data_IF_889393471124
#
_entry.id   IF_889393471124
#
_cell.length_a   1.000
_cell.length_b   1.000
_cell.length_c   1.000
_cell.angle_alpha   90.00
_cell.angle_beta   90.00
_cell.angle_gamma   90.00
#
_symmetry.space_group_name_H-M   'P 1'
#
loop_
_entity.id
_entity.type
_entity.pdbx_description
1 polymer ?
#
# COMPACT_ATOMS: atom_id res chain seq x y z
N UNK A 1 3.37 -7.27 -41.13
CA UNK A 1 1.92 -8.14 -40.84
C UNK A 1 1.19 -7.72 -39.61
N UNK A 2 0.83 -6.78 -39.98
CA UNK A 2 -0.19 -5.78 -38.58
C UNK A 2 -1.37 -6.45 -38.48
N UNK A 3 -1.57 -7.20 -37.44
CA UNK A 3 -3.01 -8.01 -36.60
C UNK A 3 -3.63 -6.82 -36.38
N UNK A 4 -4.77 -6.27 -37.01
CA UNK A 4 -5.86 -5.11 -36.60
C UNK A 4 -6.60 -5.75 -35.23
N UNK A 5 -5.88 -5.10 -33.99
CA UNK A 5 -6.85 -5.69 -32.87
C UNK A 5 -8.38 -5.42 -33.40
N UNK A 6 -9.26 -6.57 -33.11
CA UNK A 6 -10.49 -6.80 -33.49
C UNK A 6 -11.39 -6.13 -32.14
N UNK A 7 -11.92 -5.16 -32.10
CA UNK A 7 -12.36 -4.49 -30.63
C UNK A 7 -14.21 -5.92 -30.39
N UNK A 8 -13.75 -6.00 -29.02
CA UNK A 8 -15.12 -6.69 -28.82
C UNK A 8 -16.47 -5.98 -28.69
N UNK A 9 -17.56 -6.69 -29.69
CA UNK A 9 -18.72 -6.13 -29.80
C UNK A 9 -19.64 -6.83 -28.51
N UNK A 10 -19.69 -6.45 -27.74
CA UNK A 10 -20.50 -6.91 -26.35
C UNK A 10 -20.30 -6.02 -25.27
N UNK A 11 -21.13 -6.17 -24.31
CA UNK A 11 -21.56 -5.50 -23.23
C UNK A 11 -20.43 -5.87 -22.39
N UNK A 12 -19.40 -5.53 -21.88
CA UNK A 12 -18.16 -5.52 -21.04
C UNK A 12 -18.67 -5.39 -19.31
N UNK A 13 -18.76 -6.84 -18.81
CA UNK A 13 -19.27 -6.36 -17.53
C UNK A 13 -17.98 -5.82 -16.81
N UNK A 14 -18.09 -4.92 -16.06
CA UNK A 14 -17.59 -4.14 -14.48
C UNK A 14 -16.18 -4.64 -14.70
N UNK A 15 -16.65 -5.93 -14.10
CA UNK A 15 -15.42 -7.03 -13.93
C UNK A 15 -14.53 -7.51 -15.16
N UNK A 16 -14.50 -7.08 -16.33
CA UNK A 16 -14.05 -7.23 -17.18
C UNK A 16 -13.16 -5.21 -17.51
N UNK A 17 -13.71 -4.99 -17.66
CA UNK A 17 -12.98 -3.40 -17.39
C UNK A 17 -12.41 -2.93 -16.31
N UNK A 18 -12.54 -3.58 -15.42
CA UNK A 18 -11.75 -3.66 -14.10
C UNK A 18 -10.15 -4.72 -14.30
N UNK A 19 -10.68 -5.85 -14.93
CA UNK A 19 -9.49 -6.77 -15.02
C UNK A 19 -8.95 -6.10 -16.23
N UNK A 20 -9.07 -5.41 -17.08
CA UNK A 20 -8.85 -5.06 -18.27
C UNK A 20 -7.85 -3.86 -17.95
N UNK A 21 -8.20 -2.94 -17.34
CA UNK A 21 -7.73 -1.55 -16.32
C UNK A 21 -6.34 -2.19 -15.39
N UNK A 22 -6.44 -3.16 -14.91
CA UNK A 22 -5.02 -3.53 -14.15
C UNK A 22 -4.39 -4.71 -14.84
N UNK A 23 -4.17 -5.41 -15.94
CA UNK A 23 -3.81 -5.94 -16.41
C UNK A 23 -2.20 -5.43 -18.15
N UNK A 24 -3.10 -4.11 -17.96
CA UNK A 24 -1.50 -3.40 -19.23
C UNK A 24 -0.67 -3.24 -18.78
N UNK A 25 -0.33 -2.63 -17.49
CA UNK A 25 1.46 -2.57 -17.12
C UNK A 25 1.63 -3.58 -16.12
N UNK A 26 2.22 -5.24 -17.21
CA UNK A 26 2.99 -5.67 -16.63
C UNK A 26 4.39 -5.66 -16.97
N UNK A 27 5.17 -4.24 -16.47
CA UNK A 27 6.65 -4.57 -15.98
C UNK A 27 6.61 -5.65 -14.86
N UNK A 28 7.24 -6.35 -13.99
CA UNK A 28 7.67 -6.44 -12.97
C UNK A 28 8.42 -5.05 -12.70
N UNK A 29 7.93 -4.32 -12.40
CA UNK A 29 8.58 -3.00 -11.43
C UNK A 29 7.30 -2.66 -10.36
N UNK A 30 7.27 -3.60 -9.64
CA UNK A 30 6.17 -3.05 -9.01
C UNK A 30 6.57 -1.87 -8.01
N UNK A 31 6.60 -1.06 -8.29
CA UNK A 31 7.31 0.31 -7.82
C UNK A 31 5.93 0.48 -6.93
N UNK A 32 6.24 0.33 -5.49
CA UNK A 32 5.11 1.04 -3.94
C UNK A 32 4.87 2.48 -4.40
N UNK A 33 3.38 1.88 -4.24
CA UNK A 33 2.69 3.31 -4.44
C UNK A 33 3.10 4.56 -3.16
N UNK A 34 2.94 6.12 -3.53
CA UNK A 34 3.32 6.91 -2.04
C UNK A 34 2.54 7.00 -1.13
N UNK A 35 1.32 6.46 -1.32
CA UNK A 35 0.30 6.01 -0.26
C UNK A 35 1.03 4.64 0.48
N UNK A 36 0.88 3.75 -0.38
CA UNK A 36 1.53 2.22 0.62
C UNK A 36 2.89 2.57 1.39
N UNK A 37 3.56 3.17 0.86
CA UNK A 37 4.79 3.48 1.49
C UNK A 37 3.98 4.58 2.76
N UNK A 38 3.45 5.32 2.89
CA UNK A 38 2.97 5.84 3.94
C UNK A 38 2.40 5.00 4.61
N UNK A 39 1.75 3.90 4.73
CA UNK A 39 0.59 2.58 5.26
C UNK A 39 2.00 2.28 5.92
N UNK A 40 2.43 1.49 5.05
CA UNK A 40 3.79 0.50 5.89
C UNK A 40 4.53 1.30 6.71
N UNK A 41 4.78 2.20 6.56
CA UNK A 41 5.75 3.37 7.22
C UNK A 41 4.36 3.68 8.76
N UNK A 42 3.33 3.77 8.58
CA UNK A 42 2.43 3.97 9.82
C UNK A 42 2.37 2.19 10.22
N UNK A 43 2.27 1.37 9.54
CA UNK A 43 2.17 0.11 9.86
C UNK A 43 3.86 -0.37 11.59
N UNK A 44 4.64 -0.02 10.78
CA UNK A 44 5.92 -0.42 11.20
C UNK A 44 5.75 0.65 12.16
N UNK A 45 5.18 1.73 12.65
CA UNK A 45 5.23 2.82 13.90
C UNK A 45 4.00 2.04 14.82
N UNK A 46 3.35 1.68 14.52
CA UNK A 46 2.16 1.15 15.00
C UNK A 46 2.59 -0.06 16.48
N UNK A 47 3.30 -0.74 15.36
CA UNK A 47 3.53 -1.96 15.97
C UNK A 47 3.62 -3.28 15.38
N UNK A 48 3.90 -4.48 15.69
CA UNK A 48 3.57 -6.13 15.11
C UNK A 48 2.43 -6.11 15.88
N UNK A 49 1.36 -6.81 14.29
CA UNK A 49 0.08 -6.76 15.02
C UNK A 49 -0.72 -5.65 14.90
N UNK A 50 -1.01 -4.65 14.03
CA UNK A 50 -1.40 -3.83 14.56
C UNK A 50 -3.11 -4.04 13.38
N UNK A 51 -3.99 -3.20 14.18
CA UNK A 51 -5.50 -3.08 13.15
C UNK A 51 -5.28 -1.91 12.24
N UNK A 52 -5.69 -2.05 11.13
CA UNK A 52 -6.36 -0.57 10.74
C UNK A 52 -6.47 0.60 11.16
N UNK A 53 -7.24 0.18 12.48
CA UNK A 53 -7.42 1.53 13.06
C UNK A 53 -6.31 2.16 13.55
N UNK A 54 -5.50 1.69 14.37
CA UNK A 54 -4.00 1.87 14.44
C UNK A 54 -3.16 2.35 13.85
N UNK A 55 -3.05 1.89 12.57
CA UNK A 55 -2.71 2.84 11.47
C UNK A 55 -3.26 3.47 11.18
N UNK A 56 -4.39 3.81 10.91
CA UNK A 56 -5.17 5.30 10.61
C UNK A 56 -4.55 5.98 11.56
N UNK A 57 -4.89 5.71 12.56
CA UNK A 57 -4.22 7.14 13.50
C UNK A 57 -3.03 7.20 13.80
N UNK A 58 -1.76 6.58 13.47
CA UNK A 58 -0.43 7.14 12.92
C UNK A 58 -0.50 8.05 11.93
N UNK A 59 -1.02 7.04 10.70
CA UNK A 59 -1.46 8.42 9.64
C UNK A 59 -1.80 9.53 9.98
N UNK A 60 -2.97 10.38 10.67
CA UNK A 60 -3.36 11.13 11.27
C UNK A 60 -2.59 12.07 12.66
N UNK A 61 -2.29 10.94 12.97
CA UNK A 61 -1.06 11.74 14.18
C UNK A 61 0.39 12.65 13.47
N UNK A 62 0.49 12.00 12.44
CA UNK A 62 2.07 12.01 11.90
C UNK A 62 2.18 13.43 10.39
N UNK A 63 0.57 12.79 10.22
CA UNK A 63 0.62 13.59 8.28
C UNK A 63 -0.14 14.32 8.49
N UNK A 64 -1.80 14.17 9.18
CA UNK A 64 -2.40 15.54 9.89
C UNK A 64 -3.70 14.81 8.81
N UNK A 65 -5.24 15.53 9.49
CA UNK A 65 -6.12 15.27 9.01
C UNK A 65 -6.90 15.09 7.27
N UNK A 66 -6.60 14.06 6.44
CA UNK A 66 -6.69 13.89 5.52
C UNK A 66 -7.09 12.71 4.58
N UNK A 67 -6.64 11.97 5.21
CA UNK A 67 -6.60 10.46 4.95
C UNK A 67 -8.24 10.14 5.06
N UNK A 68 -8.86 9.19 4.12
CA UNK A 68 -10.14 8.36 4.74
C UNK A 68 -10.38 6.89 5.33
N UNK A 69 -10.53 6.77 6.25
CA UNK A 69 -10.19 5.25 6.59
C UNK A 69 -10.64 4.16 5.59
N UNK A 70 -11.61 4.22 4.96
CA UNK A 70 -12.02 3.69 4.10
C UNK A 70 -10.81 2.93 3.22
N UNK A 71 -9.93 4.03 2.45
CA UNK A 71 -8.92 4.17 1.62
C UNK A 71 -7.81 3.55 2.37
N UNK A 72 -7.71 3.88 3.56
CA UNK A 72 -6.16 3.03 4.37
C UNK A 72 -6.46 1.71 4.63
N UNK A 73 -7.91 1.33 5.04
CA UNK A 73 -8.37 -0.02 4.78
C UNK A 73 -8.15 -0.89 3.60
N UNK A 74 -8.58 -0.14 2.31
CA UNK A 74 -8.61 -0.76 0.76
C UNK A 74 -6.71 -0.96 0.52
N UNK A 75 -6.26 -0.31 0.87
CA UNK A 75 -4.93 -0.32 0.49
C UNK A 75 -4.37 -1.19 1.24
N UNK A 76 -4.39 -1.51 2.23
CA UNK A 76 -3.56 -2.85 3.62
C UNK A 76 -4.66 -3.51 2.98
N UNK A 77 -5.39 -4.01 2.62
CA UNK A 77 -5.91 -5.41 2.24
C UNK A 77 -5.11 -5.47 0.65
N UNK A 78 -4.86 -4.66 -0.21
CA UNK A 78 -4.15 -4.54 -1.74
C UNK A 78 -2.87 -4.96 -1.39
N UNK A 79 -1.60 -3.80 -0.13
CA UNK A 79 -0.84 -4.40 0.16
C UNK A 79 -0.99 -6.39 1.00
N UNK A 80 -1.92 -6.82 0.84
CA UNK A 80 -1.93 -7.79 1.65
C UNK A 80 -2.32 -8.75 0.34
N UNK A 81 -2.81 -8.64 -0.47
CA UNK A 81 -2.68 -9.32 -1.69
C UNK A 81 -1.33 -9.47 -2.71
N UNK A 82 -0.84 -8.28 -2.26
CA UNK A 82 0.63 -8.16 -2.71
C UNK A 82 1.93 -8.86 -1.75
N UNK A 83 1.46 -9.69 -0.75
CA UNK A 83 1.94 -10.64 0.33
C UNK A 83 3.49 -9.39 0.77
N UNK A 84 2.92 -7.96 0.77
CA UNK A 84 3.84 -7.09 1.48
C UNK A 84 3.46 -7.04 3.07
N UNK A 85 1.98 -7.59 3.55
CA UNK A 85 1.60 -7.31 4.73
C UNK A 85 0.99 -8.75 4.82
N UNK A 86 1.49 -9.53 5.91
CA UNK A 86 0.49 -10.44 6.79
C UNK A 86 -0.84 -10.11 7.69
N UNK A 87 -1.61 -10.90 7.61
CA UNK A 87 -3.21 -10.84 8.01
C UNK A 87 -3.13 -11.80 8.89
N UNK A 88 -3.46 -11.91 9.84
CA UNK A 88 -3.88 -12.44 11.02
C UNK A 88 -5.30 -12.29 11.69
N UNK A 89 -6.26 -12.89 11.43
CA UNK A 89 -7.61 -13.08 12.20
C UNK A 89 -8.11 -13.62 13.78
N UNK A 90 -7.40 -12.16 14.99
CA UNK A 90 -7.69 -13.10 16.17
C UNK A 90 -8.77 -12.81 17.06
N UNK A 91 -9.27 -12.88 18.18
CA UNK A 91 -10.11 -13.00 19.08
C UNK A 91 -9.21 -11.66 19.79
N UNK A 92 -9.75 -10.15 20.23
CA UNK A 92 -8.87 -9.52 21.03
C UNK A 92 -8.79 -10.30 22.41
N UNK A 93 -7.78 -9.77 23.36
CA UNK A 93 -7.00 -10.97 24.65
C UNK A 93 -8.35 -10.28 25.70
N UNK A 94 -9.21 -9.19 25.35
CA UNK A 94 -10.32 -9.02 26.26
C UNK A 94 -11.61 -9.77 25.82
N UNK A 95 -11.63 -11.04 25.17
CA UNK A 95 -12.63 -11.43 24.48
C UNK A 95 -13.38 -10.43 23.52
N UNK A 96 -14.27 -10.84 22.36
CA UNK A 96 -15.26 -10.29 21.46
C UNK A 96 -14.55 -10.74 19.97
N UNK A 97 -15.61 -9.98 19.18
CA UNK A 97 -15.76 -9.64 18.14
C UNK A 97 -14.47 -10.30 17.13
N UNK A 98 -13.70 -11.27 16.68
CA UNK A 98 -12.38 -11.41 15.71
C UNK A 98 -12.10 -10.56 15.30
N UNK A 99 -11.32 -9.30 15.11
CA UNK A 99 -10.36 -8.63 14.55
C UNK A 99 -9.38 -8.87 13.63
N UNK A 100 -8.90 -8.25 12.34
CA UNK A 100 -7.86 -8.43 11.48
C UNK A 100 -6.59 -7.28 11.90
N UNK A 101 -5.49 -8.20 12.29
CA UNK A 101 -4.13 -7.76 12.88
C UNK A 101 -3.53 -7.96 11.52
N UNK A 102 -2.74 -6.82 11.56
CA UNK A 102 -1.41 -6.91 10.03
C UNK A 102 0.03 -6.57 10.54
N UNK A 103 0.46 -7.06 9.87
CA UNK A 103 2.07 -6.96 10.05
C UNK A 103 3.28 -7.36 8.98
N UNK A 104 4.13 -6.18 8.44
CA UNK A 104 4.65 -6.31 7.65
C UNK A 104 5.45 -7.63 7.33
N UNK A 105 5.62 -8.09 5.97
CA UNK A 105 6.20 -9.50 6.23
C UNK A 105 8.30 -8.57 5.47
N UNK A 106 8.66 -9.74 5.55
CA UNK A 106 9.87 -9.43 4.52
C UNK A 106 10.52 -8.76 3.23
N UNK A 107 9.24 -9.32 2.12
CA UNK A 107 8.79 -8.97 0.75
C UNK A 107 8.19 -7.29 0.95
N UNK A 108 7.59 -6.95 1.95
CA UNK A 108 7.26 -5.72 2.08
C UNK A 108 8.18 -4.90 2.81
N UNK A 109 8.58 -5.39 3.92
CA UNK A 109 10.03 -4.61 4.00
C UNK A 109 11.36 -4.53 2.77
N UNK A 110 11.17 -4.98 2.22
CA UNK A 110 12.55 -5.28 1.03
C UNK A 110 11.84 -3.96 -0.01
N UNK A 111 10.50 -4.05 -0.18
CA UNK A 111 9.62 -3.32 -0.99
C UNK A 111 10.20 -1.57 -0.72
N UNK A 112 9.75 -1.57 0.77
CA UNK A 112 9.41 -0.17 1.09
C UNK A 112 11.02 0.34 1.51
N UNK A 113 12.40 -0.51 2.01
CA UNK A 113 13.17 -0.17 1.61
C UNK A 113 13.92 0.87 0.49
N UNK A 114 13.63 -0.32 -0.37
CA UNK A 114 13.95 -0.39 -1.72
C UNK A 114 13.65 1.34 -2.63
N UNK A 115 12.71 1.62 -2.29
CA UNK A 115 11.77 3.10 -2.79
C UNK A 115 12.43 4.37 -1.78
N UNK A 116 12.16 3.91 -0.41
CA UNK A 116 13.00 5.02 0.30
C UNK A 116 14.56 5.21 -0.04
N UNK A 117 14.97 4.11 -0.66
CA UNK A 117 16.22 4.43 -0.76
C UNK A 117 16.46 5.21 -2.28
N UNK A 118 15.53 4.78 -3.31
CA UNK A 118 15.36 5.33 -4.56
C UNK A 118 15.13 7.06 -4.28
N UNK A 119 14.20 7.18 -3.58
CA UNK A 119 14.19 8.37 -3.36
C UNK A 119 14.72 9.37 -2.87
N UNK A 120 15.65 8.74 -1.85
CA UNK A 120 16.62 9.15 -1.23
C UNK A 120 18.11 9.87 -2.41
N UNK A 121 18.19 9.01 -2.95
CA UNK A 121 19.33 9.08 -4.05
C UNK A 121 19.11 9.69 -4.89
N UNK A 122 17.68 10.27 -5.46
CA UNK A 122 16.85 10.90 -6.90
C UNK A 122 16.72 12.27 -5.90
N UNK A 123 16.75 12.48 -4.77
CA UNK A 123 16.63 13.99 -4.02
C UNK A 123 18.36 14.37 -3.48
N UNK A 124 18.71 13.58 -3.28
CA UNK A 124 20.32 14.19 -3.10
C UNK A 124 20.56 15.19 -4.09
N UNK A 125 20.73 16.28 -3.29
CA UNK A 125 21.60 17.45 -3.96
C UNK A 125 20.40 18.80 -4.48
N UNK A 126 19.20 18.27 -3.95
CA UNK A 126 18.32 19.32 -5.15
C UNK A 126 17.91 20.64 -3.64
N UNK A 127 18.28 20.68 -2.67
CA UNK A 127 18.23 21.83 -1.64
C UNK A 127 16.73 22.17 -1.35
N UNK A 128 16.01 20.27 -0.88
CA UNK A 128 14.65 21.03 -1.22
C UNK A 128 14.16 20.63 0.68
N UNK A 129 13.96 21.47 1.06
CA UNK A 129 13.75 21.51 2.18
C UNK A 129 12.61 20.66 3.22
N UNK A 130 11.88 19.51 2.17
CA UNK A 130 11.39 18.93 3.04
C UNK A 130 11.97 17.42 3.66
N UNK A 131 13.46 17.26 2.89
CA UNK A 131 14.02 16.50 3.08
C UNK A 131 15.53 16.66 4.21
N UNK A 132 15.27 17.91 4.46
CA UNK A 132 16.47 18.56 5.54
C UNK A 132 16.40 17.88 7.14
N UNK A 133 14.91 17.30 7.46
CA UNK A 133 14.35 17.31 8.61
C UNK A 133 14.53 15.83 9.13
N UNK A 134 15.20 14.74 8.11
CA UNK A 134 15.52 13.27 8.53
C UNK A 134 16.54 13.18 9.26
N UNK A 135 17.08 13.48 10.32
CA UNK A 135 18.44 13.42 11.16
C UNK A 135 18.06 12.52 12.77
#
# INVERSE_FOLDING_TARGET
>A
MTRRCREPRGELTLDVYIAYVYNVENRECSMIGKFEEHCLLALLRAGPSATASQIYNVLEDKIGDGFKFGAVYTTIDRMAQKKWVAVENREPEGGGRTRRYFTITGEGRKALDQSLSETSKLSSGLGLPGLAMAR
#
